data_IF_744816816459
#
_entry.id   IF_744816816459
#
_cell.length_a   1.000
_cell.length_b   1.000
_cell.length_c   1.000
_cell.angle_alpha   90.00
_cell.angle_beta   90.00
_cell.angle_gamma   90.00
#
_symmetry.space_group_name_H-M   'P 1'
#
loop_
_entity.id
_entity.type
_entity.pdbx_description
1 polymer ?
#
# COMPACT_ATOMS: atom_id res chain seq x y z
N UNK A 1 -0.12 -6.71 -25.34
CA UNK A 1 0.08 -7.93 -24.28
C UNK A 1 0.25 -7.69 -22.78
N UNK A 2 0.04 -8.31 -22.04
CA UNK A 2 0.13 -8.23 -20.56
C UNK A 2 0.59 -9.42 -20.08
N UNK A 3 2.41 -9.04 -19.69
CA UNK A 3 3.12 -9.78 -19.14
C UNK A 3 2.59 -10.52 -18.16
N UNK A 4 2.53 -11.70 -18.24
CA UNK A 4 2.67 -12.56 -16.74
C UNK A 4 3.92 -12.86 -15.83
N UNK A 5 3.75 -12.96 -15.19
CA UNK A 5 4.85 -13.00 -13.99
C UNK A 5 4.80 -14.69 -13.01
N UNK A 6 5.89 -15.46 -13.60
CA UNK A 6 5.87 -16.48 -13.01
C UNK A 6 6.99 -17.04 -12.05
N UNK A 7 7.23 -17.44 -10.63
CA UNK A 7 8.32 -17.49 -9.87
C UNK A 7 8.29 -18.48 -8.87
N UNK A 8 9.03 -19.25 -8.41
CA UNK A 8 9.50 -19.97 -6.89
C UNK A 8 8.83 -18.46 -5.80
N UNK A 9 9.44 -17.40 -6.17
CA UNK A 9 9.38 -16.47 -5.21
C UNK A 9 9.66 -15.03 -5.54
N UNK A 10 8.78 -14.08 -5.65
CA UNK A 10 8.86 -12.93 -5.77
C UNK A 10 8.78 -11.78 -4.96
N UNK A 11 9.93 -11.16 -5.14
CA UNK A 11 10.53 -10.05 -3.83
C UNK A 11 10.38 -8.55 -4.46
N UNK A 12 9.70 -7.80 -4.07
CA UNK A 12 9.52 -6.27 -4.46
C UNK A 12 10.06 -5.30 -3.33
N UNK A 13 10.69 -4.19 -3.80
CA UNK A 13 11.18 -3.20 -2.74
C UNK A 13 10.47 -2.13 -3.98
N UNK A 14 9.51 -1.06 -3.28
CA UNK A 14 9.59 -0.01 -4.45
C UNK A 14 8.17 -0.53 -5.02
N UNK A 15 8.74 0.42 -6.10
CA UNK A 15 7.12 0.37 -7.41
C UNK A 15 7.20 -0.65 -8.13
N UNK A 16 6.69 -1.18 -8.52
CA UNK A 16 5.98 -2.26 -10.07
C UNK A 16 5.19 -1.84 -10.78
N UNK A 17 4.84 -2.72 -11.92
CA UNK A 17 3.63 -2.26 -12.49
C UNK A 17 4.31 -4.14 -12.98
N UNK A 18 2.73 -4.81 -13.38
CA UNK A 18 2.29 -6.16 -14.00
C UNK A 18 1.10 -6.42 -14.31
N UNK A 19 1.23 -6.18 -15.89
CA UNK A 19 -0.10 -5.78 -16.58
C UNK A 19 -0.86 -7.02 -16.49
N UNK A 20 -0.12 -8.34 -16.16
CA UNK A 20 -1.15 -9.95 -16.26
C UNK A 20 -1.38 -9.76 -14.84
N UNK A 21 -1.05 -11.57 -14.56
CA UNK A 21 -0.89 -12.31 -13.41
C UNK A 21 0.64 -12.86 -12.95
N UNK A 22 0.72 -12.16 -11.77
CA UNK A 22 1.91 -12.66 -10.92
C UNK A 22 1.21 -13.87 -10.50
N UNK A 23 2.13 -15.11 -10.59
CA UNK A 23 1.84 -16.10 -10.02
C UNK A 23 3.51 -16.72 -8.80
N UNK A 24 3.37 -16.66 -7.66
CA UNK A 24 4.56 -17.61 -7.30
C UNK A 24 4.12 -18.06 -6.15
N UNK A 25 5.23 -19.24 -5.01
CA UNK A 25 4.88 -19.44 -4.27
C UNK A 25 4.87 -18.91 -2.98
N UNK A 26 5.63 -17.76 -3.30
CA UNK A 26 5.73 -16.63 -1.98
C UNK A 26 5.96 -15.66 -2.77
N UNK A 27 4.93 -14.54 -2.33
CA UNK A 27 4.94 -12.83 -2.72
C UNK A 27 4.97 -12.20 -1.64
N UNK A 28 6.42 -11.01 -2.10
CA UNK A 28 6.59 -10.15 -0.43
C UNK A 28 6.46 -8.97 -1.73
N UNK A 29 6.10 -7.62 -0.54
CA UNK A 29 6.18 -6.81 -1.44
C UNK A 29 6.40 -5.86 0.01
N UNK A 30 7.37 -5.35 -0.24
CA UNK A 30 7.80 -3.39 0.48
C UNK A 30 7.35 -2.37 -0.38
N UNK A 31 6.09 -1.86 -0.09
CA UNK A 31 5.83 -0.56 -0.70
C UNK A 31 6.48 0.27 -1.26
N UNK A 32 6.40 0.71 -2.66
CA UNK A 32 6.37 2.68 -2.81
C UNK A 32 6.09 2.44 -3.81
N UNK A 33 4.74 1.94 -4.29
CA UNK A 33 3.48 1.40 -5.17
C UNK A 33 3.66 0.59 -5.72
N UNK A 34 2.35 -0.42 -6.55
CA UNK A 34 2.32 -1.45 -7.20
C UNK A 34 1.31 -1.37 -7.85
N UNK A 35 1.05 -2.13 -9.25
CA UNK A 35 -0.28 -2.04 -9.73
C UNK A 35 -0.05 -3.54 -10.60
N UNK A 36 -1.29 -4.54 -10.19
CA UNK A 36 -0.79 -5.76 -10.74
C UNK A 36 -2.23 -6.01 -11.16
N UNK A 37 -2.54 -6.59 -12.03
CA UNK A 37 -4.25 -7.15 -12.79
C UNK A 37 -4.58 -8.47 -11.66
N UNK A 38 -3.72 -9.62 -11.28
CA UNK A 38 -4.12 -10.50 -10.26
C UNK A 38 -2.84 -11.12 -9.70
N UNK A 39 -2.84 -11.56 -8.66
CA UNK A 39 -1.63 -12.16 -7.30
C UNK A 39 -2.34 -13.66 -7.10
N UNK A 40 -1.68 -14.75 -7.66
CA UNK A 40 -1.83 -15.94 -6.86
C UNK A 40 -0.32 -16.73 -6.32
N UNK A 41 -0.59 -17.08 -4.96
CA UNK A 41 0.51 -17.65 -4.27
C UNK A 41 0.24 -18.45 -2.95
N UNK A 42 0.74 -19.22 -2.10
CA UNK A 42 0.31 -19.46 -1.08
C UNK A 42 0.81 -18.96 -0.16
N UNK A 43 1.64 -17.67 -0.17
CA UNK A 43 1.97 -17.14 0.51
C UNK A 43 1.33 -15.67 -0.06
N UNK A 44 1.34 -14.65 0.60
CA UNK A 44 1.09 -13.40 0.05
C UNK A 44 1.36 -12.34 1.68
N UNK A 45 2.55 -11.62 0.90
CA UNK A 45 2.46 -10.69 2.11
C UNK A 45 3.10 -8.81 1.81
N UNK A 46 2.35 -7.94 1.78
CA UNK A 46 2.63 -6.80 1.26
C UNK A 46 2.29 -5.51 2.76
N UNK A 47 3.26 -5.47 2.76
CA UNK A 47 3.88 -3.97 3.94
C UNK A 47 4.23 -2.57 3.83
N UNK A 48 3.97 -1.60 4.39
CA UNK A 48 4.02 -0.54 4.04
C UNK A 48 6.29 -0.63 4.18
N UNK A 49 6.45 0.48 3.55
CA UNK A 49 7.73 0.92 4.09
C UNK A 49 7.71 1.96 4.76
N UNK A 50 9.36 1.43 6.16
CA UNK A 50 8.90 1.98 6.90
C UNK A 50 8.19 1.86 8.52
N UNK A 51 7.03 0.93 8.63
CA UNK A 51 6.73 0.47 9.74
C UNK A 51 7.96 -0.65 10.64
N UNK A 52 8.84 -0.80 10.92
CA UNK A 52 9.12 -1.48 12.21
C UNK A 52 8.03 -2.63 12.41
N UNK A 53 8.28 -3.85 12.00
CA UNK A 53 7.56 -5.34 12.33
C UNK A 53 6.85 -5.50 13.65
N UNK A 54 6.58 -4.47 14.48
CA UNK A 54 6.36 -4.80 15.98
C UNK A 54 4.54 -4.45 15.83
N UNK A 55 4.23 -5.23 15.69
CA UNK A 55 2.29 -5.46 15.84
C UNK A 55 1.59 -6.52 16.15
N UNK A 56 2.55 -7.98 15.34
CA UNK A 56 2.35 -9.51 16.53
C UNK A 56 3.37 -9.78 16.81
N UNK A 57 3.38 -9.62 18.10
CA UNK A 57 4.45 -10.24 19.30
C UNK A 57 5.32 -9.50 19.26
N UNK A 58 4.99 -8.49 20.21
CA UNK A 58 6.20 -7.70 21.60
C UNK A 58 6.55 -6.26 20.46
N UNK A 59 7.73 -5.52 21.41
CA UNK A 59 8.41 -4.37 20.66
C UNK A 59 9.55 -3.82 20.91
N UNK A 60 10.67 -3.31 20.39
CA UNK A 60 11.72 -2.73 20.01
C UNK A 60 11.73 -1.51 21.01
N UNK A 61 12.78 -0.94 21.24
CA UNK A 61 12.91 1.04 22.31
C UNK A 61 13.82 1.25 20.79
N UNK A 62 13.63 2.36 20.17
CA UNK A 62 14.63 3.11 19.49
C UNK A 62 14.21 4.31 19.04
N UNK A 63 14.65 5.31 20.01
CA UNK A 63 14.33 6.85 19.82
C UNK A 63 15.45 7.32 18.28
N UNK A 64 15.24 7.93 18.24
CA UNK A 64 15.31 8.89 16.71
C UNK A 64 15.37 10.64 17.16
N UNK A 65 16.58 11.37 17.02
CA UNK A 65 17.00 12.67 17.09
C UNK A 65 16.92 12.93 15.37
N UNK A 66 16.24 14.39 15.22
CA UNK A 66 16.33 14.87 13.91
C UNK A 66 17.05 16.36 13.97
N UNK A 67 17.85 16.48 12.90
CA UNK A 67 19.12 17.31 13.13
C UNK A 67 17.85 18.66 12.14
N UNK A 68 18.20 20.26 12.53
CA UNK A 68 17.77 21.15 12.18
C UNK A 68 18.55 21.19 10.38
N UNK A 69 17.45 21.24 9.61
CA UNK A 69 17.26 22.44 8.59
C UNK A 69 16.03 22.82 7.95
N UNK A 70 14.61 23.16 8.76
CA UNK A 70 13.94 23.16 8.22
C UNK A 70 13.08 24.96 8.56
N UNK A 71 14.03 25.79 8.27
CA UNK A 71 13.90 26.89 7.55
C UNK A 71 13.60 27.86 6.53
N UNK A 72 14.19 27.40 5.85
CA UNK A 72 14.14 27.77 4.23
C UNK A 72 13.00 27.21 3.50
N UNK A 73 12.57 25.94 4.03
CA UNK A 73 11.01 25.75 2.87
C UNK A 73 9.71 26.40 3.32
N UNK A 74 10.19 26.89 4.88
CA UNK A 74 8.97 27.74 5.20
C UNK A 74 8.50 28.49 4.28
N UNK A 75 9.50 29.92 4.16
CA UNK A 75 9.42 31.07 3.06
C UNK A 75 8.52 31.13 2.09
N UNK A 76 9.27 29.93 1.26
CA UNK A 76 8.66 29.41 -0.46
C UNK A 76 7.07 28.74 -0.15
N UNK A 77 6.46 27.93 0.96
CA UNK A 77 5.07 27.56 1.05
C UNK A 77 4.44 28.47 1.39
N UNK A 78 5.11 29.55 2.80
CA UNK A 78 3.73 30.49 2.79
C UNK A 78 3.16 31.57 1.40
N UNK A 79 4.13 32.14 0.64
CA UNK A 79 3.28 32.98 -0.33
C UNK A 79 2.73 31.72 -1.54
N UNK A 80 2.88 30.17 -1.57
CA UNK A 80 2.07 29.69 -2.37
C UNK A 80 0.67 28.95 -1.66
N UNK A 81 0.70 29.53 -0.49
CA UNK A 81 -0.29 28.87 0.29
C UNK A 81 -1.50 30.63 0.82
N UNK A 82 -0.80 31.48 0.72
CA UNK A 82 -1.51 32.77 0.58
C UNK A 82 -2.21 32.91 -0.43
N UNK A 83 -1.83 32.88 -1.66
CA UNK A 83 -2.75 32.81 -2.87
C UNK A 83 -3.66 31.80 -3.23
N UNK A 84 -3.82 30.55 -2.30
CA UNK A 84 -4.73 29.61 -2.39
C UNK A 84 -5.89 29.70 -1.62
N UNK A 85 -5.86 31.24 -0.84
CA UNK A 85 -6.71 31.10 0.50
C UNK A 85 -7.99 31.22 0.65
N UNK A 86 -8.88 30.68 -0.80
CA UNK A 86 -10.49 30.66 -0.43
C UNK A 86 -10.91 28.86 -0.79
N UNK A 87 -9.98 28.47 -1.24
CA UNK A 87 -10.66 27.08 -1.26
C UNK A 87 -10.11 25.27 -1.03
N UNK A 88 -10.39 25.38 0.46
CA UNK A 88 -10.16 24.74 1.38
C UNK A 88 -9.80 23.19 1.54
N UNK A 89 -10.47 22.25 0.19
CA UNK A 89 -10.52 21.18 0.26
C UNK A 89 -10.00 20.60 -1.16
N UNK A 90 -10.42 21.00 -2.51
CA UNK A 90 -10.66 20.66 -3.96
C UNK A 90 -8.95 21.29 -4.41
N UNK A 91 -8.26 21.79 -3.59
CA UNK A 91 -6.85 22.29 -4.06
C UNK A 91 -5.45 21.75 -4.23
N UNK A 92 -5.96 20.96 -2.05
CA UNK A 92 -4.97 19.81 -2.17
C UNK A 92 -4.25 18.81 -3.35
N UNK A 93 -5.49 18.93 -3.63
CA UNK A 93 -5.17 17.55 -5.11
C UNK A 93 -4.74 18.27 -6.36
N UNK A 94 -5.09 19.32 -6.83
CA UNK A 94 -4.43 19.95 -7.72
C UNK A 94 -2.80 20.69 -7.34
N UNK A 95 -2.39 21.31 -6.38
CA UNK A 95 -0.93 21.23 -5.92
C UNK A 95 -0.16 20.13 -6.27
N UNK A 96 -1.00 18.92 -4.92
CA UNK A 96 0.08 17.84 -5.71
C UNK A 96 0.21 17.22 -6.61
N UNK A 97 -0.89 17.52 -8.08
CA UNK A 97 -0.92 17.22 -9.36
C UNK A 97 0.01 18.14 -9.93
N UNK A 98 0.64 19.39 -9.47
CA UNK A 98 1.23 20.36 -10.07
C UNK A 98 2.86 20.33 -9.87
N UNK A 99 3.14 20.20 -8.57
CA UNK A 99 4.51 20.47 -7.83
C UNK A 99 5.16 19.03 -8.17
N UNK A 100 4.32 17.75 -8.40
CA UNK A 100 5.34 16.49 -8.49
C UNK A 100 5.59 15.95 -9.50
N UNK A 101 5.42 17.03 -10.73
CA UNK A 101 6.48 17.09 -12.07
C UNK A 101 7.45 17.94 -11.98
N UNK A 102 7.56 19.00 -11.63
CA UNK A 102 8.94 19.85 -11.06
C UNK A 102 9.98 19.08 -10.46
N UNK A 103 9.78 18.74 -9.23
CA UNK A 103 10.73 17.94 -8.33
C UNK A 103 10.61 16.53 -8.02
N UNK A 104 11.10 15.86 -9.31
CA UNK A 104 11.53 14.09 -8.95
C UNK A 104 12.04 13.89 -8.35
N UNK A 105 10.63 12.74 -7.46
CA UNK A 105 11.60 11.95 -6.49
C UNK A 105 11.18 12.57 -5.63
N UNK A 106 10.35 11.77 -4.78
CA UNK A 106 10.32 11.57 -3.39
C UNK A 106 9.14 11.32 -2.25
N UNK A 107 8.97 9.55 -1.65
CA UNK A 107 8.26 9.35 -0.64
C UNK A 107 6.64 9.32 -0.64
N UNK A 108 5.78 9.10 -1.71
CA UNK A 108 4.43 8.47 -1.59
C UNK A 108 4.46 7.06 -1.33
N UNK A 109 3.35 7.24 -0.29
CA UNK A 109 2.92 5.93 0.34
C UNK A 109 2.42 4.96 0.20
N UNK A 110 3.03 4.85 -1.45
CA UNK A 110 2.23 4.09 -2.30
C UNK A 110 0.88 2.95 -1.95
N UNK A 111 0.30 2.86 -2.88
CA UNK A 111 -0.78 1.90 -2.14
C UNK A 111 -0.03 0.54 -3.30
N UNK A 112 -0.88 -0.68 -3.40
CA UNK A 112 -1.06 -2.03 -4.15
C UNK A 112 -2.65 -1.77 -4.92
N UNK A 113 -2.60 -1.67 -6.29
CA UNK A 113 -3.67 -1.60 -6.97
C UNK A 113 -3.55 -3.24 -7.39
N UNK A 114 -4.92 -3.98 -7.24
CA UNK A 114 -4.86 -5.35 -8.14
C UNK A 114 -6.42 -5.51 -8.13
N UNK A 115 -7.21 -6.33 -9.09
CA UNK A 115 -8.52 -6.95 -8.92
C UNK A 115 -8.59 -8.17 -8.09
N UNK A 116 -7.77 -8.96 -8.16
CA UNK A 116 -7.98 -9.87 -7.51
C UNK A 116 -6.59 -10.77 -6.70
N UNK A 117 -6.48 -10.95 -5.49
CA UNK A 117 -5.93 -11.51 -5.02
C UNK A 117 -6.23 -12.97 -4.30
N UNK A 118 -5.43 -14.40 -4.23
CA UNK A 118 -5.78 -15.39 -4.48
C UNK A 118 -4.57 -16.20 -3.59
N UNK A 119 -4.88 -16.69 -2.19
CA UNK A 119 -3.68 -17.13 -1.93
C UNK A 119 -4.43 -18.39 -0.48
N UNK A 120 -3.09 -18.69 0.05
CA UNK A 120 -3.61 -19.74 1.34
C UNK A 120 -3.60 -18.69 2.52
N UNK A 121 -2.12 -17.75 2.29
CA UNK A 121 -2.03 -16.98 3.75
C UNK A 121 -1.74 -15.91 3.42
N UNK A 122 -2.45 -14.63 3.16
CA UNK A 122 -2.61 -13.52 3.01
C UNK A 122 -2.60 -12.49 3.88
N UNK A 123 -1.65 -11.68 3.64
CA UNK A 123 -1.76 -10.50 4.75
C UNK A 123 -1.24 -8.96 3.69
N UNK A 124 -2.06 -7.95 3.90
CA UNK A 124 -2.24 -6.86 2.99
C UNK A 124 -2.20 -5.50 3.68
N UNK A 125 -1.44 -4.74 3.47
CA UNK A 125 -1.41 -3.24 3.80
C UNK A 125 -1.15 -2.14 2.67
N UNK A 126 -2.14 -0.86 2.65
CA UNK A 126 -1.89 -0.38 1.83
C UNK A 126 -2.64 -0.96 0.27
N UNK A 127 -3.25 -1.94 0.55
CA UNK A 127 -3.49 -2.44 -0.92
C UNK A 127 -5.18 -2.24 -0.99
N UNK A 128 -5.46 -1.85 -2.22
CA UNK A 128 -6.73 -1.52 -3.04
C UNK A 128 -7.23 -2.97 -3.86
N UNK A 129 -8.03 -3.34 -3.58
CA UNK A 129 -8.19 -4.70 -4.05
C UNK A 129 -10.06 -5.06 -4.92
N UNK A 130 -10.40 -5.85 -5.55
CA UNK A 130 -11.68 -6.06 -6.22
C UNK A 130 -11.86 -7.03 -5.27
N UNK A 131 -11.82 -8.15 -5.23
CA UNK A 131 -11.36 -9.78 -4.63
C UNK A 131 -10.71 -10.10 -3.73
N UNK A 132 -10.17 -10.60 -2.83
CA UNK A 132 -9.15 -11.23 -1.94
C UNK A 132 -9.58 -12.76 -1.61
N UNK A 133 -9.22 -13.65 -2.06
CA UNK A 133 -9.71 -14.82 -1.62
C UNK A 133 -8.61 -15.98 -0.84
N UNK A 134 -8.50 -16.50 0.16
CA UNK A 134 -7.70 -17.01 0.98
C UNK A 134 -8.56 -18.00 2.26
N UNK A 135 -7.67 -18.71 2.48
CA UNK A 135 -7.75 -19.54 3.63
C UNK A 135 -7.38 -19.12 5.12
N UNK A 136 -6.65 -18.18 5.49
CA UNK A 136 -6.16 -17.25 6.34
C UNK A 136 -5.97 -15.83 5.27
N UNK A 137 -6.53 -14.89 5.83
CA UNK A 137 -6.83 -13.62 5.44
C UNK A 137 -6.92 -12.36 6.60
N UNK A 138 -5.50 -11.64 6.27
CA UNK A 138 -5.15 -10.34 7.84
C UNK A 138 -5.16 -8.95 6.79
N UNK A 139 -6.20 -8.54 6.70
CA UNK A 139 -6.40 -7.29 6.52
C UNK A 139 -5.80 -5.86 7.32
N UNK A 140 -4.73 -5.68 6.96
CA UNK A 140 -3.82 -4.43 7.35
C UNK A 140 -4.38 -3.02 7.15
N UNK A 141 -3.68 -1.91 8.57
CA UNK A 141 -4.32 -0.36 7.90
C UNK A 141 -4.21 -0.01 6.70
N UNK A 142 -5.06 0.68 6.07
CA UNK A 142 -5.20 1.53 5.01
C UNK A 142 -5.42 0.77 3.52
N UNK A 143 -5.99 -0.66 4.01
CA UNK A 143 -6.81 -1.32 2.93
C UNK A 143 -8.44 -0.86 2.65
N UNK A 144 -8.16 -1.09 1.10
CA UNK A 144 -9.95 -0.78 0.55
C UNK A 144 -9.96 -1.69 -0.29
N UNK A 145 -11.14 -3.10 0.39
CA UNK A 145 -11.54 -4.23 -0.23
C UNK A 145 -12.84 -4.17 -1.14
N UNK A 146 -13.11 -4.54 -2.23
CA UNK A 146 -14.77 -5.15 -2.05
C UNK A 146 -15.18 -6.21 -1.85
N UNK A 147 -14.32 -7.30 -1.59
CA UNK A 147 -15.28 -8.50 -1.38
C UNK A 147 -13.92 -8.98 -1.02
N UNK A 148 -14.03 -10.01 0.56
CA UNK A 148 -12.89 -10.45 1.10
C UNK A 148 -13.82 -12.49 1.25
N UNK A 149 -13.07 -13.38 0.47
CA UNK A 149 -14.08 -15.12 0.60
C UNK A 149 -12.87 -15.61 1.55
N UNK A 150 -12.88 -16.37 2.68
CA UNK A 150 -12.12 -17.17 3.76
C UNK A 150 -12.92 -18.26 4.19
N UNK A 151 -11.80 -19.10 4.05
CA UNK A 151 -12.51 -20.67 4.80
C UNK A 151 -11.70 -20.76 6.48
N UNK A 152 -10.64 -20.47 6.97
CA UNK A 152 -10.12 -20.84 8.16
C UNK A 152 -10.21 -19.20 9.26
N UNK A 153 -9.77 -18.54 9.02
CA UNK A 153 -9.47 -17.35 9.41
C UNK A 153 -9.21 -15.91 8.79
N UNK A 154 -10.14 -14.76 9.57
CA UNK A 154 -10.37 -13.48 8.73
C UNK A 154 -10.25 -12.41 10.03
N UNK A 155 -9.26 -11.22 10.00
CA UNK A 155 -8.62 -10.57 10.69
C UNK A 155 -9.18 -8.98 10.17
N UNK A 156 -9.63 -8.20 10.86
CA UNK A 156 -9.38 -6.43 9.93
C UNK A 156 -9.06 -5.86 11.12
N UNK A 157 -7.88 -4.83 10.24
CA UNK A 157 -7.37 -3.25 11.25
C UNK A 157 -8.21 -2.64 11.36
N UNK A 158 -9.06 -1.64 12.47
CA UNK A 158 -9.98 -0.58 12.27
C UNK A 158 -9.82 0.69 11.48
N UNK A 159 -8.69 1.09 10.89
CA UNK A 159 -8.14 1.47 9.90
C UNK A 159 -8.51 1.01 8.44
N UNK A 160 -8.72 -0.24 8.16
CA UNK A 160 -9.04 -0.97 6.76
C UNK A 160 -10.56 -0.80 6.48
N UNK A 161 -11.05 -0.77 4.90
CA UNK A 161 -12.59 -0.67 4.54
C UNK A 161 -12.28 -1.69 4.33
N UNK A 162 -13.85 -3.37 4.12
CA UNK A 162 -14.08 -4.03 3.70
C UNK A 162 -15.27 -3.91 3.29
N UNK A 163 -15.72 -4.19 2.12
CA UNK A 163 -17.23 -3.84 1.60
C UNK A 163 -18.39 -5.10 2.01
N UNK A 164 -17.58 -6.44 2.07
CA UNK A 164 -18.42 -7.59 1.72
C UNK A 164 -17.71 -8.40 2.56
N UNK A 165 -17.68 -9.38 3.19
CA UNK A 165 -17.16 -10.48 3.67
C UNK A 165 -17.67 -11.63 4.02
N UNK A 166 -17.41 -12.88 3.37
CA UNK A 166 -17.76 -14.08 3.15
C UNK A 166 -16.90 -15.40 3.74
N UNK A 167 -17.70 -16.41 4.27
CA UNK A 167 -16.87 -17.31 4.95
C UNK A 167 -17.69 -18.21 3.54
N UNK A 168 -16.72 -19.23 3.51
CA UNK A 168 -16.47 -20.59 2.14
C UNK A 168 -16.32 -21.87 2.91
#
# INVERSE_FOLDING_TARGET
MSEDVEAEKFLSRGGFEIGGLLSAEEVKIELGGGKVSEIGGTRIEVRRRGRSFWGWRRPPRVHVRIGRDLEEIGETLESVFEDLGRIGEEVSQAVSEGLGYAFGWSYGSGFLEADTIEGDEIFLENTKARVVRGKKVQIGEGCEIESVEYSESFEVAPGARVKEQRRV
#
